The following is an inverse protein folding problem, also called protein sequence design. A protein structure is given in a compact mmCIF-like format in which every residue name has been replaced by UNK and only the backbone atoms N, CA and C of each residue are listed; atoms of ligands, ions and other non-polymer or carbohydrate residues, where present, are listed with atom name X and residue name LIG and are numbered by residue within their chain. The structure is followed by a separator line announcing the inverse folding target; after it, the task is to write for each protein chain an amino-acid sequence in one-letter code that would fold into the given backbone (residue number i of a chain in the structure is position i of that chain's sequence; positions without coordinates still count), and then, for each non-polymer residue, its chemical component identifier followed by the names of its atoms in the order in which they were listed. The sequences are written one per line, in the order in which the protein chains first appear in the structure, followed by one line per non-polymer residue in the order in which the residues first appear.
data_IF_037934606917
#
_entry.id   IF_037934606917
#
_cell.length_a   1.000
_cell.length_b   1.000
_cell.length_c   1.000
_cell.angle_alpha   90.00
_cell.angle_beta   90.00
_cell.angle_gamma   90.00
#
_symmetry.space_group_name_H-M   'P 1'
#
loop_
_entity.id
_entity.type
_entity.pdbx_description
1 polymer ?
#
# COMPACT_ATOMS: atom_id res chain seq x y z
N UNK A 1 9.47 -10.85 -11.07
CA UNK A 1 8.90 -9.98 -9.75
C UNK A 1 9.86 -10.31 -8.88
N UNK A 2 10.44 -9.62 -7.60
CA UNK A 2 11.37 -9.22 -6.58
C UNK A 2 10.61 -10.17 -5.63
N UNK A 3 10.76 -11.03 -5.19
CA UNK A 3 9.70 -11.80 -4.11
C UNK A 3 9.39 -10.50 -2.82
N UNK A 4 10.77 -9.96 -2.67
CA UNK A 4 10.80 -8.93 -1.33
C UNK A 4 9.56 -7.86 -1.67
N UNK A 5 9.35 -7.71 -2.92
CA UNK A 5 8.04 -6.40 -2.70
C UNK A 5 6.86 -7.17 -2.71
N UNK A 6 6.43 -8.44 -3.28
CA UNK A 6 5.22 -8.93 -3.20
C UNK A 6 4.99 -9.15 -1.35
N UNK A 7 5.91 -9.41 -0.85
CA UNK A 7 5.88 -8.97 1.03
C UNK A 7 5.64 -8.05 1.42
N UNK A 8 6.09 -7.42 0.84
CA UNK A 8 6.40 -5.78 1.53
C UNK A 8 4.77 -5.01 1.15
N UNK A 9 3.86 -5.58 -0.01
CA UNK A 9 2.48 -5.63 0.01
C UNK A 9 1.96 -6.01 0.43
N UNK A 10 2.00 -7.49 0.98
CA UNK A 10 1.11 -8.36 1.82
C UNK A 10 1.44 -7.37 3.56
N UNK A 11 2.65 -7.26 4.16
CA UNK A 11 2.42 -6.51 5.01
C UNK A 11 2.01 -5.56 5.05
N UNK A 12 2.06 -5.06 4.04
CA UNK A 12 1.49 -3.06 4.15
C UNK A 12 -0.03 -3.62 4.49
N UNK A 13 -0.48 -4.34 3.98
CA UNK A 13 -2.51 -4.66 3.80
C UNK A 13 -2.59 -5.32 4.61
N UNK A 14 -1.89 -5.77 5.56
CA UNK A 14 -1.98 -6.68 7.00
C UNK A 14 -1.96 -5.42 8.03
N UNK A 15 -0.90 -4.69 7.95
CA UNK A 15 -0.49 -3.37 8.74
C UNK A 15 -2.00 -2.38 8.59
N UNK A 16 -2.07 -2.35 7.49
CA UNK A 16 -3.60 -1.22 7.11
C UNK A 16 -4.53 -1.87 8.48
N UNK A 17 -4.96 -3.22 7.67
CA UNK A 17 -6.09 -3.73 8.31
C UNK A 17 -6.53 -3.62 9.56
N UNK A 18 -5.11 -3.88 10.16
CA UNK A 18 -4.66 -3.87 11.71
C UNK A 18 -5.09 -2.62 12.58
N UNK A 19 -4.62 -1.65 11.57
CA UNK A 19 -4.06 -0.82 12.51
C UNK A 19 -4.92 0.34 11.58
N UNK A 20 -6.40 0.50 11.41
CA UNK A 20 -7.20 1.24 10.55
C UNK A 20 -6.87 3.09 10.50
N UNK A 21 -7.17 3.81 9.93
CA UNK A 21 -6.57 5.04 9.85
C UNK A 21 -5.32 5.60 10.28
N UNK A 22 -4.61 4.70 10.94
CA UNK A 22 -3.35 4.68 11.98
C UNK A 22 -2.07 4.40 11.28
N UNK A 23 -1.90 3.57 9.61
CA UNK A 23 -1.02 3.14 9.27
C UNK A 23 -0.73 4.29 7.67
N UNK A 24 0.56 4.80 7.85
CA UNK A 24 1.00 5.36 6.73
C UNK A 24 1.52 4.68 5.71
N UNK A 25 0.87 5.14 4.50
CA UNK A 25 1.19 4.00 3.43
C UNK A 25 2.17 5.39 2.21
N UNK A 26 3.15 5.00 1.92
CA UNK A 26 4.13 5.43 0.82
C UNK A 26 3.99 4.46 -0.46
N UNK A 27 3.65 4.59 -1.59
CA UNK A 27 3.81 3.96 -3.10
C UNK A 27 4.45 4.75 -3.90
N UNK A 28 4.81 3.30 -4.39
CA UNK A 28 5.33 4.03 -5.94
C UNK A 28 5.56 3.40 -7.39
N UNK A 29 5.04 4.01 -8.41
CA UNK A 29 4.66 3.03 -9.46
C UNK A 29 6.02 3.31 -10.54
N UNK A 30 6.07 2.04 -11.38
CA UNK A 30 7.19 1.92 -12.55
C UNK A 30 7.38 3.04 -12.88
N UNK A 31 5.97 3.62 -13.30
CA UNK A 31 5.81 4.58 -14.38
C UNK A 31 5.70 5.96 -14.10
N UNK A 32 5.45 5.70 -12.86
CA UNK A 32 4.98 7.34 -11.76
C UNK A 32 5.82 7.37 -10.63
N UNK A 33 7.20 8.42 -10.94
CA UNK A 33 7.97 8.95 -10.07
C UNK A 33 7.37 9.79 -8.65
N UNK A 34 6.05 10.37 -9.16
CA UNK A 34 6.29 10.87 -7.63
C UNK A 34 5.75 10.23 -6.57
N UNK A 35 4.95 9.66 -7.08
CA UNK A 35 4.66 8.24 -5.71
C UNK A 35 3.20 8.97 -5.45
N UNK A 36 2.88 8.31 -4.00
CA UNK A 36 1.55 8.73 -3.20
C UNK A 36 1.96 8.32 -1.52
N UNK A 37 1.32 9.31 -1.11
CA UNK A 37 1.83 9.50 0.31
C UNK A 37 0.29 9.40 0.90
N UNK A 38 -0.21 8.51 1.68
CA UNK A 38 -1.37 8.36 2.30
C UNK A 38 -1.77 7.94 3.76
N UNK A 39 -2.81 8.02 4.36
CA UNK A 39 -3.47 7.10 5.37
C UNK A 39 -4.04 6.23 4.88
N UNK A 40 -3.93 5.14 5.06
CA UNK A 40 -4.95 4.14 4.49
C UNK A 40 -5.84 3.71 6.10
N UNK A 41 -7.37 3.86 5.80
CA UNK A 41 -8.08 2.78 6.52
C UNK A 41 -8.32 1.52 6.48
N UNK A 42 -8.24 1.09 4.89
CA UNK A 42 -8.76 -0.44 4.68
C UNK A 42 -7.57 -0.99 3.68
N UNK A 43 -7.62 -1.97 3.52
CA UNK A 43 -6.62 -2.51 2.38
C UNK A 43 -7.33 -3.99 2.21
N UNK A 44 -6.50 -4.42 0.67
CA UNK A 44 -7.29 -5.62 0.33
C UNK A 44 -6.29 -6.14 -0.97
N UNK A 45 -5.85 -7.24 -0.85
CA UNK A 45 -5.03 -7.85 -2.16
C UNK A 45 -6.01 -9.41 -2.43
N UNK A 46 -5.66 -9.28 -4.24
CA UNK A 46 -6.62 -10.59 -4.21
C UNK A 46 -5.79 -10.85 -6.08
N UNK A 47 -5.61 -12.22 -6.00
CA UNK A 47 -5.17 -12.12 -7.63
C UNK A 47 -4.17 -11.56 -8.26
N UNK A 48 -3.19 -11.41 -7.53
CA UNK A 48 -1.88 -10.26 -8.16
C UNK A 48 -2.63 -8.31 -8.18
N UNK A 49 -3.95 -8.46 -7.57
CA UNK A 49 -4.08 -6.83 -7.32
C UNK A 49 -4.09 -6.40 -6.33
N UNK A 50 -4.04 -5.06 -5.42
CA UNK A 50 -3.87 -4.35 -4.26
C UNK A 50 -5.20 -3.19 -4.29
N UNK A 51 -5.39 -3.20 -3.17
CA UNK A 51 -6.11 -1.70 -3.06
C UNK A 51 -6.21 -1.24 -1.53
N UNK A 52 -5.57 0.13 -1.08
CA UNK A 52 -5.75 0.54 -0.30
C UNK A 52 -7.02 1.97 -0.21
N UNK A 53 -7.64 2.47 0.82
CA UNK A 53 -8.72 3.39 0.61
C UNK A 53 -8.17 3.96 2.23
N UNK A 54 -8.21 5.28 1.47
CA UNK A 54 -8.01 6.34 1.88
C UNK A 54 -9.13 7.32 2.45
N UNK A 55 -9.72 7.58 3.03
CA UNK A 55 -11.05 8.95 3.12
C UNK A 55 -12.03 7.92 2.14
N UNK A 56 -12.17 9.05 1.34
CA UNK A 56 -12.85 9.21 -0.06
C UNK A 56 -12.35 8.25 -1.35
N UNK A 57 -10.71 8.42 -0.99
CA UNK A 57 -10.09 8.17 -1.77
C UNK A 57 -10.06 6.45 -2.23
N UNK A 58 -9.59 6.11 -3.15
CA UNK A 58 -9.33 4.28 -3.18
C UNK A 58 -8.32 4.48 -4.11
N UNK A 59 -6.87 3.67 -3.94
CA UNK A 59 -5.67 3.57 -4.42
C UNK A 59 -5.19 2.09 -4.62
N UNK A 60 -5.29 2.08 -6.10
CA UNK A 60 -5.13 0.55 -6.73
C UNK A 60 -4.42 -0.01 -7.37
N UNK A 61 -4.03 -1.19 -7.84
CA UNK A 61 -2.91 -1.61 -8.95
C UNK A 61 -2.69 -2.89 -8.91
N UNK A 62 -1.90 -3.12 -10.21
CA UNK A 62 -1.37 -4.52 -10.12
C UNK A 62 -0.06 -4.68 -9.54
N UNK A 63 0.19 -5.65 -8.46
CA UNK A 63 1.56 -5.90 -7.37
C UNK A 63 3.12 -6.24 -8.50
N UNK A 64 2.94 -6.05 -9.97
CA UNK A 64 3.82 -5.71 -10.98
C UNK A 64 4.18 -4.22 -11.50
N UNK A 65 3.38 -3.33 -11.13
CA UNK A 65 3.28 -2.18 -11.32
C UNK A 65 3.90 -0.89 -9.76
N UNK A 66 4.03 -1.86 -8.83
CA UNK A 66 4.80 -0.87 -8.15
C UNK A 66 6.67 -0.96 -7.95
N UNK A 67 7.21 -0.46 -8.35
CA UNK A 67 8.54 -0.02 -7.70
C UNK A 67 9.05 -0.05 -6.33
N UNK A 68 8.26 0.65 -5.51
CA UNK A 68 8.64 0.74 -4.02
C UNK A 68 6.83 0.44 -3.44
N UNK A 69 7.00 0.53 -1.74
CA UNK A 69 6.09 0.28 -0.93
C UNK A 69 6.87 0.03 0.11
N UNK A 70 5.79 0.90 1.35
CA UNK A 70 6.52 1.23 2.69
C UNK A 70 5.03 1.68 3.62
N UNK A 71 4.86 0.71 4.75
CA UNK A 71 3.94 1.08 5.55
C UNK A 71 4.10 1.94 6.69
N UNK A 72 4.05 2.37 7.92
CA UNK A 72 4.68 2.89 8.68
C UNK A 72 3.37 3.27 9.91
N UNK A 73 3.40 2.73 11.03
CA UNK A 73 2.30 3.48 12.04
C UNK A 73 2.81 4.65 12.28
N UNK A 74 1.49 5.81 12.13
CA UNK A 74 1.15 7.20 12.76
C UNK A 74 1.84 7.25 13.96
N UNK A 75 3.14 7.33 14.53
CA UNK A 75 3.61 7.64 16.38
C UNK A 75 2.47 8.89 16.73
N UNK A 76 1.92 8.32 17.99
CA UNK A 76 1.20 9.66 18.73
C UNK A 76 2.48 10.38 19.03
#
# INVERSE_FOLDING_TARGET
MNTMLKTAIVDAVDMVNSHAGQTRVLMRFVDDPTGYDFIANAARIHGGLFEFQAGFDSYSGSLDELSEIKAELIKR
#
